data_IF_792286033571
#
_entry.id   IF_792286033571
#
_cell.length_a   1.000
_cell.length_b   1.000
_cell.length_c   1.000
_cell.angle_alpha   90.00
_cell.angle_beta   90.00
_cell.angle_gamma   90.00
#
_symmetry.space_group_name_H-M   'P 1'
#
loop_
_entity.id
_entity.type
_entity.pdbx_description
1 polymer ?
#
# COMPACT_ATOMS: atom_id res chain seq x y z
N UNK A 1 -28.69 8.32 10.60
CA UNK A 1 -27.43 7.46 10.63
C UNK A 1 -28.30 5.82 10.41
N UNK A 2 -27.84 5.90 9.06
CA UNK A 2 -27.96 3.99 8.31
C UNK A 2 -27.76 3.45 9.59
N UNK A 3 -29.02 2.45 9.71
CA UNK A 3 -28.54 1.36 10.33
C UNK A 3 -28.47 0.47 9.50
N UNK A 4 -26.26 0.14 9.10
CA UNK A 4 -26.20 -0.93 8.50
C UNK A 4 -26.91 -2.48 9.62
N UNK A 5 -26.94 -2.96 8.18
CA UNK A 5 -26.92 -4.61 9.04
C UNK A 5 -25.88 -5.10 9.58
N UNK A 6 -25.33 -5.64 10.73
CA UNK A 6 -24.46 -6.07 10.94
C UNK A 6 -23.48 -6.84 9.94
N UNK A 7 -22.84 -6.16 9.37
CA UNK A 7 -21.64 -6.95 8.29
C UNK A 7 -20.61 -7.52 9.30
N UNK A 8 -21.19 -8.57 9.69
CA UNK A 8 -19.91 -9.74 9.79
C UNK A 8 -19.33 -10.00 8.85
N UNK A 9 -18.63 -9.20 7.87
CA UNK A 9 -17.72 -9.90 6.82
C UNK A 9 -16.46 -10.09 7.13
N UNK A 10 -16.02 -11.08 7.80
CA UNK A 10 -14.59 -11.53 7.91
C UNK A 10 -14.29 -12.51 6.84
N UNK A 11 -13.76 -12.07 6.01
CA UNK A 11 -12.24 -12.96 4.95
C UNK A 11 -11.98 -14.06 5.78
N UNK A 12 -12.69 -15.33 5.15
CA UNK A 12 -11.55 -16.47 6.10
C UNK A 12 -10.23 -16.48 6.22
N UNK A 13 -9.23 -16.68 6.92
CA UNK A 13 -7.90 -16.98 6.50
C UNK A 13 -7.52 -17.64 5.01
N UNK A 14 -7.46 -17.24 4.11
CA UNK A 14 -7.17 -17.68 2.50
C UNK A 14 -6.72 -19.21 2.39
N UNK A 15 -7.21 -19.97 2.02
CA UNK A 15 -5.82 -21.07 1.47
C UNK A 15 -5.16 -20.48 0.38
N UNK A 16 -4.52 -21.19 -0.28
CA UNK A 16 -3.92 -21.06 -1.67
C UNK A 16 -4.72 -21.14 -2.91
N UNK A 17 -5.70 -21.67 -3.11
CA UNK A 17 -7.12 -21.94 -3.89
C UNK A 17 -7.37 -20.33 -3.98
N UNK A 18 -8.07 -20.15 -3.02
CA UNK A 18 -8.64 -18.94 -2.81
C UNK A 18 -8.13 -17.33 -3.31
N UNK A 19 -6.53 -17.62 -2.50
CA UNK A 19 -5.33 -16.47 -2.89
C UNK A 19 -5.34 -17.02 -4.57
N UNK A 20 -5.11 -17.72 -5.55
CA UNK A 20 -5.07 -17.97 -6.58
C UNK A 20 -6.41 -17.24 -7.65
N UNK A 21 -7.61 -17.88 -7.14
CA UNK A 21 -8.62 -17.38 -7.20
C UNK A 21 -8.78 -15.91 -7.39
N UNK A 22 -8.44 -15.37 -6.30
CA UNK A 22 -8.88 -13.82 -6.17
C UNK A 22 -7.33 -13.01 -7.43
N UNK A 23 -6.30 -13.64 -7.11
CA UNK A 23 -5.55 -12.84 -8.32
C UNK A 23 -5.90 -12.83 -9.15
N UNK A 24 -6.54 -13.97 -9.99
CA UNK A 24 -6.29 -14.04 -11.50
C UNK A 24 -7.95 -13.02 -11.86
N UNK A 25 -8.83 -12.88 -10.77
CA UNK A 25 -9.94 -12.20 -10.60
C UNK A 25 -9.96 -11.11 -10.68
N UNK A 26 -8.60 -10.45 -9.97
CA UNK A 26 -8.30 -9.21 -9.88
C UNK A 26 -7.06 -8.75 -11.25
N UNK A 27 -6.79 -9.98 -11.84
CA UNK A 27 -5.84 -9.02 -13.24
C UNK A 27 -6.87 -9.37 -14.47
N UNK A 28 -7.62 -9.59 -14.25
CA UNK A 28 -9.25 -10.04 -15.39
C UNK A 28 -9.92 -8.51 -15.18
N UNK A 29 -10.37 -8.66 -13.67
CA UNK A 29 -11.79 -7.97 -13.60
C UNK A 29 -11.53 -6.38 -12.85
N UNK A 30 -10.25 -6.32 -12.53
CA UNK A 30 -9.87 -5.08 -12.09
C UNK A 30 -8.81 -4.21 -13.47
N UNK A 31 -7.96 -5.16 -13.19
CA UNK A 31 -6.69 -4.56 -14.51
C UNK A 31 -7.06 -4.62 -15.88
N UNK A 32 -7.98 -5.55 -16.09
CA UNK A 32 -8.29 -5.64 -17.37
C UNK A 32 -7.56 -6.75 -18.26
N UNK A 33 -6.49 -7.26 -17.96
CA UNK A 33 -5.52 -7.96 -18.39
C UNK A 33 -5.52 -9.05 -18.87
N UNK A 34 -5.92 -9.93 -19.57
CA UNK A 34 -6.02 -11.66 -20.10
C UNK A 34 -4.31 -12.31 -19.24
N UNK A 35 -4.87 -13.11 -18.77
CA UNK A 35 -3.44 -14.24 -18.15
C UNK A 35 -2.73 -14.63 -18.71
N UNK A 36 -2.78 -15.06 -20.42
CA UNK A 36 -2.00 -14.95 -21.15
C UNK A 36 -0.64 -14.33 -21.80
N UNK A 37 -1.50 -12.71 -21.44
CA UNK A 37 -0.62 -12.00 -21.96
C UNK A 37 -0.16 -10.70 -20.86
N UNK A 38 -0.37 -11.61 -19.60
CA UNK A 38 0.30 -10.66 -18.88
C UNK A 38 1.61 -10.63 -18.43
N UNK A 39 2.54 -9.61 -17.89
CA UNK A 39 3.51 -9.33 -17.62
C UNK A 39 3.74 -9.50 -16.04
N UNK A 40 4.89 -9.79 -15.59
CA UNK A 40 5.08 -9.78 -14.35
C UNK A 40 4.58 -8.35 -13.52
N UNK A 41 4.87 -7.19 -13.87
CA UNK A 41 4.04 -6.04 -13.30
C UNK A 41 2.66 -5.86 -13.01
N UNK A 42 1.90 -7.05 -13.80
CA UNK A 42 0.52 -6.89 -13.79
C UNK A 42 0.29 -7.80 -13.10
N UNK A 43 0.90 -9.00 -12.86
CA UNK A 43 0.78 -9.99 -11.61
C UNK A 43 1.05 -9.66 -10.28
N UNK A 44 2.03 -8.91 -10.07
CA UNK A 44 1.96 -8.13 -8.69
C UNK A 44 1.32 -7.21 -8.79
N UNK A 45 0.91 -6.16 -9.16
CA UNK A 45 -0.79 -5.23 -8.97
C UNK A 45 -1.88 -6.16 -9.01
N UNK A 46 -1.85 -7.62 -9.46
CA UNK A 46 -3.15 -7.98 -8.96
C UNK A 46 -2.90 -8.76 -7.70
N UNK A 47 -1.79 -9.25 -7.24
CA UNK A 47 -1.73 -9.49 -6.04
C UNK A 47 -1.69 -9.14 -5.19
N UNK A 48 -1.49 -7.53 -5.16
CA UNK A 48 -1.42 -6.40 -4.19
C UNK A 48 -2.88 -6.21 -3.85
N UNK A 49 -3.87 -6.38 -4.94
CA UNK A 49 -5.26 -5.81 -4.71
C UNK A 49 -5.86 -7.19 -3.58
N UNK A 50 -5.29 -8.37 -4.41
CA UNK A 50 -5.77 -9.53 -2.91
C UNK A 50 -5.43 -9.52 -1.71
N UNK A 51 -3.89 -8.90 -1.60
CA UNK A 51 -3.68 -8.48 -0.67
C UNK A 51 -4.19 -7.84 0.30
N UNK A 52 -4.65 -6.53 -0.12
CA UNK A 52 -4.72 -5.48 0.23
C UNK A 52 -6.98 -5.85 0.73
N UNK A 53 -7.31 -6.45 0.02
CA UNK A 53 -8.31 -7.01 0.56
C UNK A 53 -8.46 -7.34 1.75
N UNK A 54 -7.37 -8.03 2.56
CA UNK A 54 -7.02 -8.72 3.64
C UNK A 54 -6.46 -7.55 4.88
N UNK A 55 -5.88 -6.71 4.06
CA UNK A 55 -5.36 -5.39 4.96
C UNK A 55 -6.28 -4.35 5.17
N UNK A 56 -7.49 -4.36 3.96
CA UNK A 56 -8.41 -3.28 4.25
C UNK A 56 -9.38 -3.70 5.37
N UNK A 57 -9.66 -5.46 5.34
CA UNK A 57 -10.11 -5.95 6.61
C UNK A 57 -9.72 -5.74 8.02
N UNK A 58 -8.37 -5.72 8.06
CA UNK A 58 -7.88 -5.19 9.68
C UNK A 58 -8.36 -4.03 9.95
N UNK A 59 -7.65 -3.01 8.77
CA UNK A 59 -7.56 -1.68 8.89
C UNK A 59 -9.33 -0.86 9.36
N UNK A 60 -10.46 -1.85 8.84
CA UNK A 60 -11.70 -0.95 9.07
C UNK A 60 -11.80 -1.51 10.39
N UNK A 61 -11.70 -3.10 10.96
CA UNK A 61 -12.07 -3.15 12.16
C UNK A 61 -11.04 -2.40 13.13
N UNK A 62 -9.67 -2.40 13.14
CA UNK A 62 -9.25 -1.39 13.95
C UNK A 62 -10.01 0.15 13.95
N UNK A 63 -9.90 0.35 13.18
CA UNK A 63 -10.66 2.15 12.96
C UNK A 63 -12.45 1.81 13.74
N UNK A 64 -13.03 0.83 13.59
CA UNK A 64 -14.53 0.56 14.30
C UNK A 64 -13.60 0.71 16.18
N UNK A 65 -13.23 -0.54 16.20
CA UNK A 65 -12.67 -0.21 17.49
C UNK A 65 -11.86 1.06 18.15
N UNK A 66 -11.41 1.65 17.14
CA UNK A 66 -10.61 2.79 17.61
C UNK A 66 -12.24 4.01 18.20
N UNK A 67 -13.36 4.20 17.43
CA UNK A 67 -14.74 4.68 17.22
C UNK A 67 -15.36 4.61 18.48
N UNK A 68 -15.33 3.24 18.52
CA UNK A 68 -16.14 2.67 19.66
C UNK A 68 -15.82 2.99 20.92
N UNK A 69 -14.31 2.83 21.75
CA UNK A 69 -13.73 2.82 22.12
C UNK A 69 -13.49 4.86 22.28
N UNK A 70 -13.87 5.04 22.22
CA UNK A 70 -13.75 7.00 22.00
C UNK A 70 -11.95 6.56 22.23
N UNK A 71 -10.96 6.19 21.30
CA UNK A 71 -9.56 6.19 21.83
C UNK A 71 -8.46 7.54 21.27
N UNK A 72 -7.88 7.76 22.23
CA UNK A 72 -7.04 9.24 22.21
C UNK A 72 -5.93 8.80 20.62
N UNK A 73 -6.01 9.22 19.99
CA UNK A 73 -5.50 8.92 18.32
C UNK A 73 -4.15 9.79 18.48
N UNK A 74 -2.62 9.24 18.00
CA UNK A 74 -1.64 9.93 18.30
C UNK A 74 -1.98 10.45 16.44
N UNK A 75 -1.23 11.56 16.14
CA UNK A 75 -0.94 12.25 14.73
C UNK A 75 0.54 12.30 14.50
N UNK A 76 0.56 11.87 13.54
CA UNK A 76 2.57 12.00 13.34
C UNK A 76 2.28 12.65 11.85
N UNK A 77 2.80 13.96 12.14
CA UNK A 77 3.07 15.18 10.82
C UNK A 77 4.52 14.91 10.59
N UNK A 78 4.93 14.10 8.89
CA UNK A 78 5.62 14.28 8.29
C UNK A 78 5.49 15.17 6.70
N UNK A 79 6.71 15.34 6.40
CA UNK A 79 7.01 15.75 4.93
C UNK A 79 7.57 14.75 4.16
N UNK A 80 8.02 13.82 4.95
CA UNK A 80 8.16 12.86 4.28
C UNK A 80 7.69 11.15 5.43
N UNK A 81 7.69 10.08 4.34
CA UNK A 81 7.48 8.60 4.85
C UNK A 81 8.54 7.91 4.35
N UNK A 82 9.44 7.49 3.95
CA UNK A 82 9.92 6.10 3.31
C UNK A 82 9.53 5.18 4.03
N UNK A 83 8.79 4.22 3.47
CA UNK A 83 8.08 3.41 3.97
C UNK A 83 8.96 1.76 3.27
N UNK A 84 8.93 2.39 2.09
CA UNK A 84 9.70 0.80 1.15
C UNK A 84 8.49 -0.20 0.85
N UNK A 85 8.99 -0.99 0.32
CA UNK A 85 8.04 -2.24 -0.40
C UNK A 85 7.10 -2.73 0.93
N UNK A 86 6.07 -2.62 0.17
CA UNK A 86 4.85 -3.20 1.12
C UNK A 86 3.97 -4.36 0.83
N UNK A 87 4.41 -4.68 0.11
CA UNK A 87 3.78 -6.18 -0.27
C UNK A 87 4.28 -7.76 0.27
N UNK A 88 5.28 -7.45 0.81
CA UNK A 88 5.99 -8.38 1.20
C UNK A 88 5.56 -8.58 2.67
N UNK A 89 6.03 -7.05 2.81
CA UNK A 89 5.93 -6.74 4.34
C UNK A 89 3.86 -6.99 5.09
N UNK A 90 3.23 -6.61 4.22
CA UNK A 90 1.57 -6.88 3.82
C UNK A 90 1.93 -8.11 4.30
N UNK A 91 1.51 -9.61 3.58
CA UNK A 91 1.88 -10.36 3.74
C UNK A 91 1.86 -11.50 5.09
N UNK A 92 3.79 -10.83 5.52
CA UNK A 92 3.99 -11.49 6.36
C UNK A 92 3.18 -11.04 7.38
N UNK A 93 3.11 -9.81 8.12
CA UNK A 93 1.99 -9.12 8.74
C UNK A 93 0.65 -9.51 8.98
N UNK A 94 -0.23 -9.97 7.85
CA UNK A 94 -1.54 -10.83 7.86
C UNK A 94 -1.37 -12.36 8.04
N UNK A 95 -0.22 -13.10 8.36
CA UNK A 95 0.36 -14.02 8.21
C UNK A 95 -0.31 -15.19 7.23
N UNK A 96 -0.08 -14.74 5.93
CA UNK A 96 -0.55 -15.24 4.45
C UNK A 96 0.72 -15.34 3.48
N UNK A 97 2.11 -15.42 4.12
CA UNK A 97 2.70 -15.22 2.97
C UNK A 97 3.15 -16.46 2.36
N UNK A 98 3.44 -17.52 2.91
CA UNK A 98 3.11 -18.91 2.44
C UNK A 98 2.33 -19.17 1.68
N UNK A 99 1.19 -18.25 1.88
CA UNK A 99 0.00 -18.87 1.13
C UNK A 99 0.26 -18.24 -0.14
N UNK A 100 0.88 -17.27 -0.35
CA UNK A 100 0.61 -16.54 -1.67
C UNK A 100 1.46 -17.19 -2.33
N UNK A 101 3.06 -17.44 -1.80
CA UNK A 101 3.74 -17.94 -2.61
C UNK A 101 3.17 -19.27 -3.04
N UNK A 102 2.51 -20.48 -2.60
CA UNK A 102 2.16 -21.90 -3.23
C UNK A 102 0.68 -20.88 -3.89
N UNK A 103 0.36 -20.06 -4.33
CA UNK A 103 -0.94 -19.97 -5.10
C UNK A 103 -0.12 -19.21 -6.41
N UNK A 104 1.30 -18.43 -5.71
CA UNK A 104 1.82 -18.46 -7.37
C UNK A 104 2.76 -19.44 -7.76
N UNK A 105 3.23 -20.26 -7.07
CA UNK A 105 3.54 -21.68 -7.61
C UNK A 105 2.18 -22.74 -8.52
N UNK A 106 1.19 -22.68 -7.73
CA UNK A 106 -0.05 -23.11 -8.63
C UNK A 106 -0.11 -22.25 -10.02
N UNK A 107 -0.10 -20.87 -10.12
CA UNK A 107 -0.22 -20.31 -11.52
C UNK A 107 0.79 -20.72 -11.63
N UNK A 108 2.32 -21.54 -11.87
CA UNK A 108 3.67 -21.12 -12.83
C UNK A 108 4.05 -20.47 -12.94
N UNK A 109 4.09 -19.60 -12.09
CA UNK A 109 4.96 -18.47 -11.72
C UNK A 109 5.95 -18.14 -10.66
N UNK A 110 6.79 -17.17 -11.03
CA UNK A 110 8.00 -17.06 -10.12
C UNK A 110 7.53 -15.64 -9.04
N UNK A 111 7.35 -16.09 -7.69
CA UNK A 111 6.93 -15.41 -7.05
C UNK A 111 8.19 -14.06 -6.74
N UNK A 112 9.18 -14.77 -6.20
CA UNK A 112 10.11 -13.55 -6.35
C UNK A 112 10.37 -12.35 -7.06
N UNK A 113 10.53 -13.43 -8.62
CA UNK A 113 10.12 -12.68 -9.95
C UNK A 113 9.32 -11.11 -10.27
N UNK A 114 8.19 -12.45 -9.54
CA UNK A 114 7.31 -10.70 -9.66
C UNK A 114 7.11 -9.73 -8.42
N UNK A 115 7.87 -10.24 -6.90
CA UNK A 115 7.88 -9.15 -6.23
C UNK A 115 8.70 -8.29 -5.97
N UNK A 116 9.57 -8.88 -6.86
CA UNK A 116 10.82 -7.83 -7.22
C UNK A 116 10.43 -6.42 -8.25
N UNK A 117 9.81 -6.56 -8.52
CA UNK A 117 8.82 -5.40 -9.66
C UNK A 117 8.28 -4.59 -8.59
N UNK A 118 7.90 -4.44 -7.19
CA UNK A 118 7.47 -3.62 -6.17
C UNK A 118 8.96 -2.37 -6.56
N UNK A 119 7.88 -1.18 -6.52
CA UNK A 119 8.74 0.28 -6.91
C UNK A 119 8.44 0.84 -5.19
N UNK A 120 9.51 1.26 -4.79
CA UNK A 120 8.99 2.49 -3.17
C UNK A 120 8.08 3.53 -3.71
N UNK A 121 7.24 3.58 -3.38
CA UNK A 121 6.71 4.78 -2.82
C UNK A 121 7.16 6.13 -2.72
N UNK A 122 7.29 6.72 -3.71
CA UNK A 122 8.05 8.36 -3.74
C UNK A 122 7.62 9.53 -2.68
N UNK A 123 7.16 9.26 -1.64
CA UNK A 123 7.22 9.68 -0.31
C UNK A 123 7.83 10.18 0.68
N UNK A 124 9.37 9.26 -0.36
CA UNK A 124 10.58 10.17 1.33
C UNK A 124 11.79 9.55 0.39
N UNK A 125 12.92 10.07 0.91
CA UNK A 125 13.81 9.97 0.06
C UNK A 125 15.50 9.79 1.46
N UNK A 126 15.45 10.43 3.02
CA UNK A 126 15.88 9.86 3.66
C UNK A 126 15.74 9.98 5.19
N UNK A 127 16.46 9.99 5.97
CA UNK A 127 16.56 9.74 7.77
C UNK A 127 15.53 10.30 8.37
N UNK A 128 14.79 11.63 7.62
CA UNK A 128 13.30 12.20 7.87
C UNK A 128 12.08 11.15 7.69
N UNK A 129 12.11 10.82 6.57
CA UNK A 129 11.25 9.71 5.78
C UNK A 129 11.86 8.29 6.73
N UNK A 130 12.67 7.90 6.83
CA UNK A 130 12.52 7.02 7.47
C UNK A 130 12.32 6.59 8.91
N UNK A 131 12.53 7.83 9.53
CA UNK A 131 12.12 8.04 11.26
C UNK A 131 10.72 7.57 11.25
N UNK A 132 9.75 8.71 10.65
CA UNK A 132 8.29 8.68 10.11
C UNK A 132 8.05 7.37 10.18
N UNK A 133 8.54 6.50 9.30
CA UNK A 133 7.79 5.07 9.06
C UNK A 133 8.43 3.95 10.11
N UNK A 134 9.68 4.08 11.01
CA UNK A 134 9.72 3.62 11.99
C UNK A 134 9.11 4.07 13.19
N UNK A 135 8.89 5.31 13.05
CA UNK A 135 7.99 5.51 14.34
C UNK A 135 6.29 4.84 14.17
N UNK A 136 5.91 5.03 12.93
CA UNK A 136 4.88 4.12 12.72
C UNK A 136 4.24 2.57 13.03
N UNK A 137 5.74 2.33 12.74
CA UNK A 137 5.72 0.23 12.93
C UNK A 137 5.92 0.40 14.63
N UNK A 138 6.45 1.17 15.08
CA UNK A 138 6.40 1.30 16.09
C UNK A 138 4.97 1.76 17.44
N UNK A 139 4.22 2.39 16.59
CA UNK A 139 3.48 2.67 17.10
C UNK A 139 1.99 1.00 17.12
N UNK A 140 2.11 1.12 16.17
CA UNK A 140 1.39 -0.89 15.54
C UNK A 140 1.68 -1.37 16.39
N UNK A 141 3.03 -1.97 16.51
CA UNK A 141 3.62 -2.51 17.38
C UNK A 141 3.14 -2.71 19.28
N UNK A 142 3.51 -1.27 19.41
CA UNK A 142 2.53 -1.09 20.79
C UNK A 142 1.40 -1.00 20.86
N UNK A 143 0.86 -1.35 19.87
CA UNK A 143 -1.08 -1.05 19.82
C UNK A 143 -1.04 0.10 20.39
N UNK A 144 -0.83 1.34 19.73
CA UNK A 144 -1.20 2.91 19.98
C UNK A 144 -1.86 3.42 18.87
N UNK A 145 -2.94 3.46 18.70
CA UNK A 145 -3.63 3.87 18.08
C UNK A 145 -3.50 5.56 17.56
N UNK A 146 -3.00 5.55 15.74
CA UNK A 146 -2.06 6.37 15.26
C UNK A 146 -2.68 6.51 14.13
N UNK A 147 -2.54 7.53 13.22
CA UNK A 147 -2.15 8.02 11.95
C UNK A 147 -1.44 9.01 11.53
N UNK A 148 -0.63 8.75 10.46
CA UNK A 148 0.78 9.42 10.20
C UNK A 148 -0.38 9.87 8.69
N UNK A 149 0.38 11.62 8.84
CA UNK A 149 -0.03 12.57 7.60
C UNK A 149 1.12 13.08 7.22
N UNK A 150 1.16 13.17 5.63
CA UNK A 150 2.35 13.34 4.75
C UNK A 150 1.81 14.30 3.48
N UNK A 151 2.79 14.32 2.26
CA UNK A 151 2.28 14.58 1.29
C UNK A 151 2.39 13.76 0.46
N UNK A 152 1.55 13.60 -0.49
CA UNK A 152 1.48 12.91 -1.43
C UNK A 152 2.19 13.77 -2.92
N UNK A 153 3.27 13.67 -2.98
CA UNK A 153 4.41 14.31 -4.10
C UNK A 153 3.62 13.21 -5.19
N UNK A 154 4.09 14.27 -6.77
CA UNK A 154 3.81 14.29 -7.64
C UNK A 154 4.67 13.36 -8.49
N UNK A 155 6.20 14.09 -7.75
CA UNK A 155 7.28 12.99 -8.30
C UNK A 155 8.32 12.26 -7.20
N UNK A 156 8.60 11.50 -7.12
CA UNK A 156 9.58 10.84 -6.21
C UNK A 156 10.80 11.96 -6.01
N UNK A 157 12.23 11.76 -5.80
CA UNK A 157 13.34 12.32 -5.60
C UNK A 157 13.58 12.75 -7.08
N UNK A 158 14.17 11.33 -7.31
CA UNK A 158 14.82 11.59 -8.66
C UNK A 158 15.10 9.61 -8.88
N UNK A 159 14.97 9.72 -10.03
CA UNK A 159 15.26 8.38 -10.97
C UNK A 159 16.80 8.10 -11.45
N UNK A 160 17.57 7.54 -10.59
CA UNK A 160 18.97 7.60 -11.01
C UNK A 160 19.35 7.04 -12.15
N UNK A 161 20.11 7.10 -13.31
CA UNK A 161 20.41 6.29 -14.53
C UNK A 161 22.08 6.56 -14.54
N UNK A 162 22.50 5.56 -15.08
CA UNK A 162 23.77 5.51 -15.49
C UNK A 162 24.44 5.43 -16.65
N UNK A 163 24.41 6.84 -17.19
CA UNK A 163 24.92 7.10 -18.87
C UNK A 163 26.32 7.20 -19.29
N UNK A 164 27.15 6.07 -20.06
CA UNK A 164 28.61 6.59 -20.14
C UNK A 164 29.44 6.88 -18.92
N UNK A 165 28.92 6.06 -17.89
CA UNK A 165 29.74 6.14 -16.36
C UNK A 165 29.51 7.45 -15.70
N UNK A 166 28.29 8.40 -15.85
CA UNK A 166 28.29 9.72 -15.24
C UNK A 166 26.61 8.90 -15.18
N UNK A 167 26.36 9.75 -13.82
CA UNK A 167 24.79 9.33 -13.41
C UNK A 167 24.40 10.84 -13.98
N UNK A 168 22.88 10.08 -14.41
CA UNK A 168 22.25 11.13 -15.13
C UNK A 168 20.34 11.15 -14.16
N UNK A 169 19.63 12.26 -13.61
CA UNK A 169 18.60 11.88 -12.67
C UNK A 169 17.93 12.01 -13.85
N UNK A 170 16.70 11.57 -13.91
CA UNK A 170 15.78 11.75 -14.16
C UNK A 170 13.80 12.03 -13.35
N UNK A 171 13.12 12.32 -13.92
CA UNK A 171 11.53 12.45 -13.05
C UNK A 171 11.57 10.78 -12.69
N UNK A 172 11.36 10.68 -11.40
CA UNK A 172 10.71 9.49 -11.11
C UNK A 172 8.94 9.49 -10.57
N UNK A 173 8.83 8.95 -11.87
CA UNK A 173 6.82 8.73 -12.38
C UNK A 173 6.14 7.21 -11.10
N UNK A 174 6.92 7.60 -9.90
CA UNK A 174 5.91 6.40 -8.85
C UNK A 174 4.60 6.57 -9.13
N UNK A 175 3.98 7.27 -9.45
CA UNK A 175 2.03 7.54 -9.38
C UNK A 175 2.10 6.92 -10.80
N UNK A 176 2.55 6.52 -11.95
CA UNK A 176 2.52 6.06 -13.05
C UNK A 176 1.81 4.78 -13.09
N UNK A 177 2.51 4.47 -12.33
CA UNK A 177 1.93 3.01 -12.11
C UNK A 177 0.40 2.72 -10.93
N UNK A 178 -0.47 1.57 -11.19
CA UNK A 178 -1.13 1.41 -10.56
C UNK A 178 -0.82 1.08 -9.02
N UNK A 179 -1.42 1.85 -8.15
CA UNK A 179 -1.14 1.86 -6.68
C UNK A 179 -1.77 0.98 -5.92
N UNK A 180 -2.23 0.15 -5.38
CA UNK A 180 -3.31 -0.88 -4.89
C UNK A 180 -3.59 -0.51 -3.37
N UNK A 181 -2.16 0.18 -2.68
CA UNK A 181 -2.25 0.68 -1.43
C UNK A 181 -3.36 2.03 -1.52
N UNK A 182 -3.53 2.89 -2.49
CA UNK A 182 -4.31 3.94 -2.18
C UNK A 182 -6.07 3.74 -2.38
N UNK A 183 -6.58 4.54 -1.44
CA UNK A 183 -7.78 4.74 -1.36
C UNK A 183 -8.31 6.38 -1.62
N UNK A 184 -8.13 6.22 -3.23
CA UNK A 184 -8.57 8.21 -3.09
C UNK A 184 -9.85 8.96 -2.70
N UNK A 185 -9.60 9.79 -2.26
CA UNK A 185 -10.81 10.72 -1.87
C UNK A 185 -11.40 12.02 -2.17
N UNK A 186 -11.61 11.71 -3.90
CA UNK A 186 -11.92 13.37 -4.61
C UNK A 186 -12.53 14.49 -4.14
N UNK A 187 -13.31 13.12 -3.45
CA UNK A 187 -14.78 14.44 -2.12
C UNK A 187 -14.12 15.04 -1.07
N UNK A 188 -13.13 15.50 -0.92
CA UNK A 188 -12.15 15.92 0.27
C UNK A 188 -11.72 16.71 0.10
N UNK A 189 -11.44 18.26 0.66
CA UNK A 189 -11.04 18.96 0.18
C UNK A 189 -10.91 19.96 0.93
N UNK A 190 -9.28 20.10 1.62
CA UNK A 190 -8.70 20.95 2.60
C UNK A 190 -8.05 21.88 2.30
N UNK A 191 -8.75 23.31 2.19
CA UNK A 191 -8.26 24.55 1.83
C UNK A 191 -6.85 25.24 2.40
N UNK A 192 -5.60 25.31 2.05
CA UNK A 192 -4.56 25.84 2.90
C UNK A 192 -3.61 26.64 1.93
N UNK A 193 -4.09 27.89 2.74
CA UNK A 193 -3.73 29.41 2.00
C UNK A 193 -2.11 29.49 2.36
N UNK A 194 -1.34 30.25 1.12
CA UNK A 194 -0.17 30.19 1.26
C UNK A 194 0.05 32.33 1.32
N UNK A 195 1.34 32.71 1.65
CA UNK A 195 1.14 34.20 1.74
C UNK A 195 0.26 35.01 2.76
N UNK A 196 0.13 34.72 3.66
CA UNK A 196 -0.62 35.48 4.69
C UNK A 196 0.01 36.49 4.81
N UNK A 197 -0.34 37.59 5.47
CA UNK A 197 0.10 38.86 6.48
C UNK A 197 -0.75 38.85 7.76
N UNK A 198 0.93 39.45 8.46
CA UNK A 198 0.54 39.52 9.81
C UNK A 198 -0.07 40.56 10.48
N UNK A 199 -1.12 40.52 11.12
CA UNK A 199 -2.51 41.80 11.67
C UNK A 199 -1.73 42.16 12.71
#
# INVERSE_FOLDING_TARGET
MVKLPEYEYRVPKPDAELVRKSIVYKLIFILGVDPRDARPEDWLNAAMFAARDLVTESFLQTRRSHIEHQKRMVYYLSMEFLLGRAFTNSLINEGVYDVFIEAFRQLGIDFDEVSEKEEDPGLGNGGLGRLAACFLDSLATLRIPAMGYGIRYQYGMFKQEIVDGQQVEKPDLWLDKDMAWQFARPNKHYPVAFGGQLR
#
